data_IF_549982087263
#
_entry.id   IF_549982087263
#
_cell.length_a   1.000
_cell.length_b   1.000
_cell.length_c   1.000
_cell.angle_alpha   90.00
_cell.angle_beta   90.00
_cell.angle_gamma   90.00
#
_symmetry.space_group_name_H-M   'P 1'
#
loop_
_entity.id
_entity.type
_entity.pdbx_description
1 polymer ?
#
# COMPACT_ATOMS: atom_id res chain seq x y z
N UNK A 1 -17.22 27.82 -2.07
CA UNK A 1 -18.31 27.03 -1.55
C UNK A 1 -17.98 25.21 -1.72
N UNK A 2 -18.09 25.23 -2.75
CA UNK A 2 -17.70 23.76 -3.09
C UNK A 2 -16.53 23.16 -2.05
N UNK A 3 -15.41 23.84 -1.90
CA UNK A 3 -14.13 22.95 -0.98
C UNK A 3 -14.72 22.65 0.54
N UNK A 4 -15.45 23.32 0.59
CA UNK A 4 -16.41 22.89 2.56
C UNK A 4 -16.94 21.54 1.92
N UNK A 5 -17.66 22.15 1.10
CA UNK A 5 -18.97 20.44 1.43
C UNK A 5 -17.98 19.44 1.19
N UNK A 6 -17.38 19.43 -0.07
CA UNK A 6 -16.39 17.51 -0.52
C UNK A 6 -15.46 17.78 0.72
N UNK A 7 -14.90 18.18 1.54
CA UNK A 7 -14.01 17.86 2.90
C UNK A 7 -15.33 17.63 3.95
N UNK A 8 -16.37 18.59 3.92
CA UNK A 8 -16.80 17.52 5.05
C UNK A 8 -17.69 16.29 4.50
N UNK A 9 -17.68 15.90 3.17
CA UNK A 9 -18.34 14.37 2.63
C UNK A 9 -17.02 13.75 3.24
N UNK A 10 -15.57 13.69 2.52
CA UNK A 10 -14.54 13.17 3.02
C UNK A 10 -13.91 12.75 4.28
N UNK A 11 -15.29 14.19 5.46
CA UNK A 11 -14.93 14.01 6.75
C UNK A 11 -15.80 13.01 7.53
N UNK A 12 -16.92 12.74 7.17
CA UNK A 12 -18.17 11.97 7.28
C UNK A 12 -17.39 10.19 7.41
N UNK A 13 -17.16 10.16 8.42
CA UNK A 13 -16.70 8.59 9.08
C UNK A 13 -17.41 7.61 8.03
N UNK A 14 -16.87 6.84 7.14
CA UNK A 14 -17.41 5.86 6.10
C UNK A 14 -18.45 5.30 6.78
N UNK A 15 -19.86 4.95 6.10
CA UNK A 15 -20.44 4.21 6.64
C UNK A 15 -20.68 2.93 7.47
N UNK A 16 -20.57 3.17 8.60
CA UNK A 16 -21.16 2.28 9.64
C UNK A 16 -19.62 1.21 10.23
N UNK A 17 -18.44 1.37 9.54
CA UNK A 17 -17.52 0.49 10.09
C UNK A 17 -17.35 0.83 11.56
N UNK A 18 -16.33 0.07 12.04
CA UNK A 18 -15.82 0.41 13.53
C UNK A 18 -14.92 1.14 13.49
N UNK A 19 -14.53 2.65 13.78
CA UNK A 19 -13.94 3.46 13.66
C UNK A 19 -12.00 2.85 14.26
N UNK A 20 -12.05 1.98 14.97
CA UNK A 20 -10.87 1.58 15.65
C UNK A 20 -10.85 -0.03 15.12
N UNK A 21 -11.01 -0.66 13.43
CA UNK A 21 -11.63 -1.82 12.92
C UNK A 21 -11.59 -2.84 14.25
N UNK A 22 -12.01 -3.99 14.08
CA UNK A 22 -12.63 -5.06 14.73
C UNK A 22 -12.04 -5.30 16.11
N UNK A 23 -12.76 -5.51 16.97
CA UNK A 23 -11.90 -5.69 18.20
C UNK A 23 -11.13 -7.67 17.74
N UNK A 24 -11.76 -8.31 16.85
CA UNK A 24 -11.02 -8.95 16.42
C UNK A 24 -11.33 -8.89 15.11
N UNK A 25 -9.82 -9.57 14.04
CA UNK A 25 -9.75 -9.18 12.87
C UNK A 25 -10.69 -10.89 12.75
N UNK A 26 -11.81 -10.85 11.32
CA UNK A 26 -12.40 -11.93 10.67
C UNK A 26 -11.54 -13.10 10.10
N UNK A 27 -11.66 -14.12 9.95
CA UNK A 27 -10.54 -14.98 9.32
C UNK A 27 -10.88 -15.05 8.01
N UNK A 28 -9.76 -14.70 6.82
CA UNK A 28 -9.09 -14.60 5.43
C UNK A 28 -8.80 -16.28 4.97
N UNK A 29 -9.76 -16.28 3.73
CA UNK A 29 -8.72 -17.14 2.87
C UNK A 29 -7.40 -17.17 2.50
N UNK A 30 -6.53 -18.19 2.88
CA UNK A 30 -4.99 -18.07 2.40
C UNK A 30 -4.95 -19.41 1.96
N UNK A 31 -3.85 -19.50 0.65
CA UNK A 31 -3.69 -20.07 -0.18
C UNK A 31 -2.33 -20.79 0.30
N UNK A 32 -2.43 -22.46 0.71
CA UNK A 32 -1.41 -23.12 1.09
C UNK A 32 0.10 -22.48 0.67
N UNK A 33 0.12 -22.86 -0.77
CA UNK A 33 1.20 -23.05 -1.45
C UNK A 33 2.01 -21.48 -1.26
N UNK A 34 1.11 -20.39 -1.27
CA UNK A 34 1.32 -18.87 -1.14
C UNK A 34 0.54 -18.40 0.19
N UNK A 35 1.22 -18.27 0.87
CA UNK A 35 0.55 -17.73 2.20
C UNK A 35 0.19 -16.38 2.25
N UNK A 36 0.97 -15.22 1.43
CA UNK A 36 1.43 -14.09 1.26
C UNK A 36 1.16 -14.20 -0.31
N UNK A 37 0.76 -14.63 -1.40
CA UNK A 37 -0.04 -14.14 -2.46
C UNK A 37 1.58 -14.91 -3.32
N UNK A 38 1.37 -13.79 -4.67
CA UNK A 38 2.58 -13.90 -5.34
C UNK A 38 2.98 -12.42 -5.82
N UNK A 39 3.85 -12.41 -6.30
CA UNK A 39 4.67 -11.13 -7.14
C UNK A 39 4.77 -11.87 -8.16
N UNK A 40 4.56 -10.82 -9.37
CA UNK A 40 5.29 -10.72 -11.09
C UNK A 40 6.46 -10.39 -11.14
N UNK A 41 6.49 -10.44 -12.34
CA UNK A 41 7.81 -9.51 -13.01
C UNK A 41 7.84 -7.98 -12.55
N UNK A 42 8.74 -7.63 -11.93
CA UNK A 42 8.38 -6.29 -11.58
C UNK A 42 8.15 -5.13 -12.80
N UNK A 43 7.64 -3.91 -12.48
CA UNK A 43 7.29 -3.24 -13.72
C UNK A 43 6.89 -1.56 -12.92
N UNK A 44 7.48 -1.12 -13.46
CA UNK A 44 6.93 0.61 -13.10
C UNK A 44 5.89 0.66 -14.13
N UNK A 45 4.58 0.11 -13.75
CA UNK A 45 3.41 -0.03 -14.37
C UNK A 45 2.52 0.06 -13.72
N UNK A 46 1.72 1.09 -13.85
CA UNK A 46 0.05 1.08 -12.93
C UNK A 46 -1.10 0.29 -13.60
N UNK A 47 -0.81 -0.06 -14.34
CA UNK A 47 -1.60 -1.26 -15.48
C UNK A 47 -1.57 -2.77 -14.96
N UNK A 48 -2.85 -3.32 -14.77
CA UNK A 48 -2.83 -4.50 -14.07
C UNK A 48 -2.37 -5.22 -14.89
N UNK A 49 -1.72 -5.68 -15.89
CA UNK A 49 -1.08 -6.68 -16.59
C UNK A 49 0.00 -7.37 -16.17
N UNK A 50 -0.94 -8.54 -16.08
CA UNK A 50 0.60 -9.50 -15.36
C UNK A 50 1.68 -10.01 -16.00
N UNK A 51 3.07 -9.62 -15.46
CA UNK A 51 3.92 -10.24 -16.15
C UNK A 51 4.38 -11.52 -15.53
N UNK A 52 4.87 -12.73 -16.46
CA UNK A 52 5.19 -13.95 -15.91
C UNK A 52 6.81 -13.62 -15.78
N UNK A 53 7.29 -14.91 -15.10
CA UNK A 53 7.26 -15.62 -13.97
C UNK A 53 5.89 -15.08 -12.89
N UNK A 54 5.98 -15.38 -11.88
CA UNK A 54 5.16 -15.40 -10.39
C UNK A 54 5.99 -15.98 -9.41
N UNK A 55 6.05 -15.52 -8.99
CA UNK A 55 6.84 -15.80 -7.71
C UNK A 55 6.42 -15.87 -6.34
N UNK A 56 5.96 -17.01 -5.29
CA UNK A 56 5.69 -16.91 -4.16
C UNK A 56 6.10 -15.24 -3.23
N UNK A 57 4.92 -14.62 -2.73
CA UNK A 57 5.88 -13.11 -2.02
C UNK A 57 5.79 -14.09 -0.65
N UNK A 58 7.61 -13.58 -0.31
CA UNK A 58 8.07 -13.87 0.87
C UNK A 58 7.85 -12.35 1.40
N UNK A 59 7.22 -11.91 2.30
CA UNK A 59 6.83 -10.47 3.22
C UNK A 59 7.92 -10.46 4.04
N UNK A 60 8.58 -9.09 4.08
CA UNK A 60 9.37 -8.80 5.50
C UNK A 60 9.26 -7.56 6.07
N UNK A 61 9.41 -7.12 7.04
CA UNK A 61 9.77 -5.98 8.11
C UNK A 61 10.00 -5.20 6.67
N UNK A 62 9.70 -3.60 6.34
CA UNK A 62 10.33 -2.75 5.60
C UNK A 62 10.03 -2.76 4.09
N UNK A 63 9.22 -4.04 3.68
CA UNK A 63 8.24 -4.24 2.35
C UNK A 63 7.39 -2.98 2.40
N UNK A 64 7.12 -2.22 1.15
CA UNK A 64 6.36 -1.24 1.36
C UNK A 64 5.46 -1.53 0.20
N UNK A 65 3.96 -1.53 0.48
CA UNK A 65 3.07 -1.96 -0.40
C UNK A 65 2.20 -0.44 -0.49
N UNK A 66 1.52 -0.77 -2.35
CA UNK A 66 1.05 0.57 -2.84
C UNK A 66 0.17 0.23 -3.59
N UNK A 67 -1.24 0.69 -2.91
CA UNK A 67 -2.83 0.41 -3.21
C UNK A 67 -3.26 1.31 -4.31
N UNK A 68 -3.94 1.13 -5.10
CA UNK A 68 -4.83 1.28 -5.86
C UNK A 68 -6.41 2.53 -5.27
N UNK A 69 -6.46 3.07 -5.95
CA UNK A 69 -7.62 4.11 -5.24
C UNK A 69 -8.82 2.83 -5.45
N UNK A 70 -9.51 2.91 -4.54
CA UNK A 70 -10.76 2.02 -4.79
C UNK A 70 -12.20 2.51 -5.30
N UNK A 71 -12.13 3.93 -5.69
CA UNK A 71 -13.27 4.80 -5.67
C UNK A 71 -12.79 5.81 -6.75
N UNK A 72 -13.45 6.32 -7.50
CA UNK A 72 -13.15 7.34 -8.15
C UNK A 72 -13.25 8.71 -7.70
N UNK A 73 -13.70 8.82 -6.82
CA UNK A 73 -13.29 10.24 -5.65
C UNK A 73 -11.83 10.32 -5.39
N UNK A 74 -11.71 9.39 -4.85
CA UNK A 74 -9.89 9.37 -4.67
C UNK A 74 -8.98 9.39 -5.75
N UNK A 75 -9.18 8.83 -7.18
CA UNK A 75 -8.86 9.33 -8.38
C UNK A 75 -8.65 10.17 -8.70
N UNK A 76 -10.03 11.20 -8.42
CA UNK A 76 -9.99 12.84 -8.74
C UNK A 76 -9.08 13.63 -7.54
N UNK A 77 -9.36 12.99 -6.94
CA UNK A 77 -8.48 14.20 -5.18
C UNK A 77 -7.04 13.93 -5.80
N UNK A 78 -6.47 12.62 -5.80
CA UNK A 78 -5.02 12.66 -5.98
C UNK A 78 -4.69 13.47 -6.87
N UNK A 79 -5.55 13.69 -8.09
CA UNK A 79 -5.06 14.50 -9.21
C UNK A 79 -5.00 15.97 -9.12
N UNK A 80 -5.77 16.26 -7.61
CA UNK A 80 -5.81 17.78 -8.04
C UNK A 80 -4.70 18.17 -7.02
N UNK A 81 -3.96 17.59 -6.32
CA UNK A 81 -2.66 17.38 -5.60
C UNK A 81 -1.52 17.13 -6.45
N UNK A 82 -1.90 17.18 -7.79
CA UNK A 82 -0.83 16.83 -8.87
C UNK A 82 0.24 15.25 -8.59
N UNK A 83 -0.71 14.59 -8.10
CA UNK A 83 -0.16 13.12 -7.75
C UNK A 83 -0.88 11.85 -8.97
N UNK A 84 -0.80 10.96 -9.05
CA UNK A 84 -1.56 9.80 -9.64
C UNK A 84 -1.99 8.44 -8.92
N UNK A 85 -2.11 7.32 -9.30
CA UNK A 85 -2.21 5.79 -9.09
C UNK A 85 -0.73 5.74 -8.39
N UNK A 86 -0.64 4.83 -7.67
CA UNK A 86 -1.25 4.43 -6.84
C UNK A 86 -1.98 5.59 -5.45
N UNK A 87 -3.19 5.53 -5.28
CA UNK A 87 -3.15 6.18 -4.30
C UNK A 87 -3.56 6.10 -2.67
N UNK A 88 -2.46 5.02 -2.53
CA UNK A 88 -2.40 4.57 -1.05
C UNK A 88 -1.55 3.95 -1.27
N UNK A 89 -0.37 4.11 0.26
CA UNK A 89 0.62 3.06 0.98
C UNK A 89 0.76 2.85 1.85
N UNK A 90 1.29 1.61 1.98
CA UNK A 90 1.44 1.26 3.77
C UNK A 90 2.26 0.21 3.83
N UNK A 91 3.16 0.17 5.49
CA UNK A 91 4.49 -0.78 5.18
C UNK A 91 4.29 -1.81 5.96
N UNK A 92 4.70 -2.77 5.82
CA UNK A 92 4.88 -4.22 6.22
C UNK A 92 5.62 -3.69 7.69
N UNK A 93 5.42 -4.61 8.77
CA UNK A 93 6.08 -3.79 10.33
C UNK A 93 6.29 -5.19 10.87
N UNK A 94 7.18 -5.76 11.45
CA UNK A 94 6.88 -6.68 13.12
C UNK A 94 5.83 -5.96 13.63
N UNK A 95 5.25 -7.06 14.36
CA UNK A 95 3.93 -6.81 15.40
C UNK A 95 4.82 -6.54 16.69
N UNK A 96 4.19 -6.59 17.80
CA UNK A 96 4.34 -6.85 19.03
C UNK A 96 4.85 -8.74 19.15
N UNK A 97 3.80 -9.38 18.53
CA UNK A 97 3.97 -11.18 18.90
C UNK A 97 4.92 -11.26 17.93
N UNK A 98 5.65 -10.77 17.52
CA UNK A 98 6.39 -11.27 16.39
C UNK A 98 5.54 -11.75 14.74
N UNK A 99 4.48 -11.78 14.65
CA UNK A 99 3.99 -11.44 13.43
C UNK A 99 4.01 -10.77 12.58
N UNK A 100 3.89 -10.44 11.12
CA UNK A 100 3.92 -9.91 10.19
C UNK A 100 2.76 -9.06 10.42
N UNK A 101 2.63 -7.37 10.04
CA UNK A 101 1.38 -6.28 10.03
C UNK A 101 1.77 -5.53 9.18
N UNK A 102 0.65 -4.60 8.88
CA UNK A 102 0.80 -3.72 8.01
C UNK A 102 0.28 -2.40 8.70
N UNK A 103 0.88 -1.22 8.99
CA UNK A 103 0.97 -0.45 9.21
C UNK A 103 0.42 1.07 8.06
N UNK A 104 -0.58 1.59 8.38
CA UNK A 104 -1.54 2.40 7.53
C UNK A 104 -2.11 3.40 8.02
N UNK A 105 -2.19 4.42 7.68
CA UNK A 105 -3.16 5.48 7.93
C UNK A 105 -4.01 6.01 7.00
N UNK A 106 -5.43 6.10 7.28
CA UNK A 106 -6.62 6.20 6.57
C UNK A 106 -7.52 4.55 6.01
N UNK A 107 -6.78 3.66 6.94
CA UNK A 107 -7.48 2.06 6.93
C UNK A 107 -8.95 2.26 6.58
N UNK A 108 -8.91 1.00 4.92
CA UNK A 108 -10.80 1.70 4.69
C UNK A 108 -11.12 2.64 4.87
N UNK A 109 -10.78 3.59 4.09
CA UNK A 109 -11.03 5.30 4.25
C UNK A 109 -11.61 5.84 5.69
N UNK A 110 -10.83 5.26 6.40
CA UNK A 110 -11.81 5.70 7.96
C UNK A 110 -10.34 6.76 8.44
N UNK A 111 -10.48 7.88 9.24
CA UNK A 111 -9.25 8.61 9.87
C UNK A 111 -8.69 8.30 10.55
N UNK A 112 -8.29 7.20 10.60
CA UNK A 112 -7.31 6.47 11.75
C UNK A 112 -6.55 5.33 11.28
N UNK A 113 -4.96 5.51 11.59
CA UNK A 113 -4.21 4.58 12.01
C UNK A 113 -3.86 3.31 12.45
N UNK A 114 -3.64 2.58 11.71
CA UNK A 114 -4.08 0.95 12.13
C UNK A 114 -2.52 0.18 11.84
N UNK A 115 -2.69 -0.42 12.59
CA UNK A 115 -1.61 -1.99 12.28
C UNK A 115 -2.58 -2.80 12.54
N UNK A 116 -2.68 -3.53 11.41
CA UNK A 116 -3.56 -4.47 10.96
C UNK A 116 -2.71 -6.40 10.72
N UNK A 117 -2.81 -7.33 10.62
CA UNK A 117 -2.45 -8.49 10.35
C UNK A 117 -2.09 -8.60 8.65
N UNK A 118 -1.18 -8.88 8.03
CA UNK A 118 -0.72 -8.59 7.10
C UNK A 118 -1.75 -9.57 6.24
N UNK A 119 -1.84 -10.83 6.45
CA UNK A 119 -2.34 -12.04 5.60
C UNK A 119 -3.69 -11.40 5.94
N UNK A 120 -4.53 -10.29 6.99
CA UNK A 120 -5.74 -9.88 6.60
C UNK A 120 -6.08 -8.90 5.94
N UNK A 121 -4.69 -7.75 5.86
CA UNK A 121 -5.03 -6.98 5.06
C UNK A 121 -4.24 -6.89 3.82
N UNK A 122 -3.75 -7.95 3.36
CA UNK A 122 -3.81 -8.58 2.28
C UNK A 122 -4.91 -9.06 1.31
N UNK A 123 -5.60 -9.88 1.88
CA UNK A 123 -6.49 -10.78 1.38
C UNK A 123 -7.97 -9.88 1.80
N UNK A 124 -8.37 -8.67 2.48
CA UNK A 124 -9.53 -8.04 2.25
C UNK A 124 -9.82 -6.49 1.33
N UNK A 125 -8.31 -6.39 0.50
CA UNK A 125 -8.41 -5.25 0.12
C UNK A 125 -8.92 -5.39 -1.82
N UNK A 126 -9.53 -4.45 -1.31
CA UNK A 126 -10.48 -4.85 -2.41
C UNK A 126 -9.96 -4.13 -3.86
N UNK A 127 -8.74 -4.18 -4.13
CA UNK A 127 -8.14 -3.20 -4.91
C UNK A 127 -6.70 -3.66 -5.57
N UNK A 128 -6.09 -3.07 -6.70
CA UNK A 128 -4.56 -3.77 -6.83
C UNK A 128 -3.76 -3.46 -5.85
N UNK A 129 -2.68 -4.52 -5.67
CA UNK A 129 -1.35 -4.15 -4.60
C UNK A 129 -0.61 -4.16 -5.31
N UNK A 130 0.89 -3.42 -5.19
CA UNK A 130 1.76 -3.75 -5.29
C UNK A 130 3.20 -3.46 -4.18
N UNK A 131 3.87 -3.93 -4.41
CA UNK A 131 4.96 -4.54 -3.02
C UNK A 131 6.22 -3.83 -4.03
N UNK A 132 6.98 -2.73 -3.06
CA UNK A 132 8.20 -2.65 -3.26
C UNK A 132 8.82 -3.71 -2.36
N UNK A 133 9.71 -4.34 -2.68
CA UNK A 133 10.23 -5.52 -1.83
C UNK A 133 11.75 -4.54 -1.47
N UNK A 134 12.11 -4.87 0.03
CA UNK A 134 13.34 -4.09 0.49
C UNK A 134 14.64 -4.87 0.05
N UNK A 135 15.61 -4.55 -0.55
CA UNK A 135 16.97 -5.74 -1.15
C UNK A 135 17.18 -5.88 0.69
N UNK A 136 17.53 -5.31 1.25
CA UNK A 136 18.23 -5.84 2.18
C UNK A 136 17.47 -6.06 3.41
N UNK A 137 17.69 -6.94 4.46
CA UNK A 137 16.44 -7.40 5.73
C UNK A 137 16.94 -6.04 6.37
N UNK A 138 16.06 -5.81 7.34
CA UNK A 138 16.47 -4.57 8.50
C UNK A 138 17.34 -5.53 9.63
N UNK A 139 17.97 -4.60 9.92
CA UNK A 139 18.48 -5.24 11.22
C UNK A 139 17.92 -5.10 12.46
N UNK A 140 18.20 -6.00 13.02
CA UNK A 140 17.21 -6.07 14.60
C UNK A 140 16.70 -5.03 15.24
N UNK A 141 17.98 -3.80 15.52
CA UNK A 141 17.41 -2.58 15.55
C UNK A 141 16.54 -1.71 14.88
N UNK A 142 16.56 -2.03 13.75
CA UNK A 142 16.06 -1.48 12.49
C UNK A 142 14.33 -1.68 13.04
N UNK A 143 14.43 -2.58 12.82
CA UNK A 143 13.10 -3.57 12.99
C UNK A 143 12.23 -3.32 14.25
N UNK A 144 13.20 -3.73 15.30
CA UNK A 144 12.43 -2.90 16.61
C UNK A 144 12.10 -1.46 17.29
N UNK A 145 12.95 -0.55 16.06
CA UNK A 145 12.43 0.80 15.64
C UNK A 145 10.79 1.21 15.08
N UNK A 146 11.26 0.27 13.84
CA UNK A 146 9.58 0.23 13.30
C UNK A 146 8.53 -0.32 14.01
N UNK A 147 9.30 -1.64 14.44
CA UNK A 147 7.50 -1.18 15.88
C UNK A 147 7.29 -0.72 16.38
N UNK A 148 8.32 0.04 16.93
CA UNK A 148 7.80 0.58 18.08
C UNK A 148 7.17 2.07 17.30
N UNK A 149 7.83 2.63 15.89
CA UNK A 149 6.85 3.92 15.55
C UNK A 149 5.05 3.23 15.07
N UNK A 150 5.51 1.68 14.63
CA UNK A 150 3.92 1.59 14.46
C UNK A 150 3.18 1.29 15.36
N UNK A 151 3.46 0.58 16.71
CA UNK A 151 2.49 1.09 18.22
C UNK A 151 2.33 2.18 18.09
N UNK A 152 3.06 3.32 18.32
CA UNK A 152 3.00 4.54 18.62
C UNK A 152 1.67 5.31 17.82
N UNK A 153 2.26 5.36 16.90
CA UNK A 153 1.09 5.57 15.16
C UNK A 153 -0.57 4.82 15.61
N UNK A 154 -0.11 3.48 15.84
CA UNK A 154 -1.79 2.71 16.30
C UNK A 154 -2.53 3.93 16.92
N UNK A 155 -3.83 3.76 16.17
CA UNK A 155 -4.71 4.75 16.73
C UNK A 155 -5.16 5.89 16.74
N UNK A 156 -3.89 6.97 16.10
CA UNK A 156 -3.59 7.77 15.96
C UNK A 156 -4.49 8.61 15.31
N UNK A 157 -4.56 9.93 14.91
CA UNK A 157 -5.73 10.35 13.83
C UNK A 157 -5.25 10.56 12.17
N UNK A 158 -5.75 10.58 11.66
CA UNK A 158 -5.32 10.97 9.93
C UNK A 158 -5.20 12.01 10.03
N UNK A 159 -4.13 12.78 9.92
CA UNK A 159 -3.80 14.14 9.36
C UNK A 159 -4.51 14.72 7.90
N UNK A 160 -5.73 15.21 8.87
CA UNK A 160 -6.64 15.54 7.52
C UNK A 160 -6.46 16.79 7.76
N UNK A 161 -6.07 18.05 8.06
CA UNK A 161 -5.75 19.40 7.90
C UNK A 161 -4.53 19.40 7.02
N UNK A 162 -3.54 18.84 7.00
CA UNK A 162 -2.77 18.41 6.50
C UNK A 162 -2.68 18.08 5.19
N UNK A 163 -3.60 16.99 5.07
CA UNK A 163 -3.95 16.85 3.87
C UNK A 163 -5.06 17.49 2.60
N UNK A 164 -6.02 18.31 3.57
CA UNK A 164 -6.63 18.97 2.87
C UNK A 164 -5.97 20.53 2.47
N UNK A 165 -4.49 20.85 2.88
CA UNK A 165 -4.16 22.05 2.60
C UNK A 165 -3.23 21.51 1.43
N UNK A 166 -3.00 20.42 1.02
CA UNK A 166 -2.42 19.86 -0.17
C UNK A 166 -3.35 20.16 -1.24
N UNK A 167 -5.07 20.64 -1.60
CA UNK A 167 -5.50 21.16 -2.48
C UNK A 167 -5.78 22.28 -2.68
N UNK A 168 -4.77 22.99 -1.71
CA UNK A 168 -4.49 24.53 -2.17
C UNK A 168 -3.05 24.73 -2.79
N UNK A 169 -3.05 26.28 -2.77
CA UNK A 169 -1.74 27.01 -3.24
C UNK A 169 -0.87 26.40 -1.92
N UNK A 170 -1.45 26.32 -0.39
CA UNK A 170 -0.36 26.35 0.59
C UNK A 170 0.01 25.25 0.49
N UNK A 171 0.09 24.52 -0.71
CA UNK A 171 0.41 22.72 -0.05
C UNK A 171 1.78 22.46 -0.52
N UNK A 172 2.42 21.44 0.81
CA UNK A 172 4.12 21.42 1.16
C UNK A 172 4.34 20.50 -0.60
N UNK A 173 3.38 20.34 -1.40
CA UNK A 173 4.14 19.97 -2.58
C UNK A 173 4.44 20.85 -3.74
N UNK A 174 4.36 22.40 -3.34
CA UNK A 174 4.75 23.58 -4.61
C UNK A 174 6.37 23.28 -4.96
N UNK A 175 7.34 23.68 -6.16
CA UNK A 175 8.11 23.12 -6.19
C UNK A 175 9.42 23.94 -4.97
N UNK A 176 9.13 25.28 -4.76
CA UNK A 176 9.80 25.96 -3.90
C UNK A 176 10.03 25.59 -2.77
N UNK A 177 8.63 25.30 -2.53
CA UNK A 177 8.25 25.41 -0.98
C UNK A 177 8.23 23.81 -0.41
N UNK A 178 8.50 22.97 -0.92
CA UNK A 178 9.05 21.06 -0.40
C UNK A 178 10.64 21.46 0.36
N UNK A 179 11.45 22.01 -0.79
CA UNK A 179 12.93 22.25 0.18
C UNK A 179 13.12 22.96 1.26
N UNK A 180 11.92 23.75 1.70
CA UNK A 180 12.08 24.49 2.51
C UNK A 180 10.51 24.11 3.73
N UNK A 181 10.23 22.56 3.05
CA UNK A 181 9.05 21.90 3.67
C UNK A 181 9.82 21.50 5.20
N UNK A 182 9.31 21.47 6.09
CA UNK A 182 9.39 20.65 7.69
C UNK A 182 9.65 19.18 7.44
N UNK A 183 10.94 18.81 7.85
CA UNK A 183 11.62 17.44 7.45
C UNK A 183 10.45 16.40 8.55
N UNK A 184 11.16 15.31 8.53
CA UNK A 184 10.26 14.22 9.50
C UNK A 184 9.90 14.81 10.92
N UNK A 185 9.28 14.15 11.43
CA UNK A 185 8.73 14.74 12.85
C UNK A 185 8.88 13.68 14.07
N UNK A 186 8.95 12.57 13.67
CA UNK A 186 8.97 11.17 14.49
C UNK A 186 7.57 10.59 14.67
N UNK A 187 7.27 9.71 15.85
CA UNK A 187 6.57 9.18 16.15
C UNK A 187 5.59 10.37 17.29
N UNK A 188 4.12 9.35 17.07
CA UNK A 188 3.20 9.86 18.05
C UNK A 188 2.22 11.52 17.31
N UNK A 189 2.62 11.61 16.32
CA UNK A 189 1.65 12.98 15.73
C UNK A 189 1.02 12.33 14.20
N UNK A 190 -0.25 13.26 14.55
CA UNK A 190 -1.41 12.87 13.13
C UNK A 190 -0.23 12.80 11.81
N UNK A 191 -0.25 11.54 10.80
CA UNK A 191 0.22 10.99 10.08
C UNK A 191 -0.91 11.19 8.76
N UNK A 192 -0.64 10.97 7.05
CA UNK A 192 -1.50 10.54 6.37
C UNK A 192 -0.78 9.30 5.63
N UNK A 193 -1.44 8.54 4.72
CA UNK A 193 -0.94 7.57 4.61
C UNK A 193 0.96 7.09 3.97
N UNK A 194 1.31 7.92 3.34
CA UNK A 194 2.87 8.20 2.72
C UNK A 194 3.45 8.42 3.71
N UNK A 195 3.26 9.66 4.70
CA UNK A 195 3.53 10.41 5.45
C UNK A 195 4.18 9.29 6.51
N UNK A 196 3.13 8.19 7.06
CA UNK A 196 3.03 7.04 8.14
C UNK A 196 4.51 6.15 7.18
N UNK A 197 4.44 5.64 6.38
CA UNK A 197 5.51 4.79 5.52
C UNK A 197 6.78 5.84 5.95
N UNK A 198 6.90 6.71 5.13
CA UNK A 198 8.33 8.01 5.28
C UNK A 198 9.15 8.09 6.92
N UNK A 199 8.05 8.41 7.79
CA UNK A 199 8.46 8.83 9.07
C UNK A 199 8.64 7.73 9.44
N UNK A 200 8.21 6.30 9.44
CA UNK A 200 8.44 5.01 10.79
C UNK A 200 10.01 5.00 9.65
N UNK A 201 10.03 4.62 8.47
CA UNK A 201 11.52 4.51 7.75
C UNK A 201 12.46 5.09 8.02
N UNK A 202 12.12 6.62 8.59
CA UNK A 202 13.05 7.69 9.33
C UNK A 202 13.36 6.97 10.58
N UNK A 203 12.11 7.00 11.33
CA UNK A 203 12.68 6.96 12.59
C UNK A 203 13.39 5.33 13.06
N UNK A 204 13.44 4.78 12.16
CA UNK A 204 14.00 3.41 12.02
C UNK A 204 15.44 3.14 11.37
N UNK A 205 15.90 4.81 11.12
CA UNK A 205 17.39 4.84 10.34
C UNK A 205 17.20 4.16 9.06
N UNK A 206 16.32 3.58 8.31
CA UNK A 206 16.68 2.95 7.33
C UNK A 206 16.40 3.90 5.49
N UNK A 207 16.17 5.13 6.13
CA UNK A 207 16.46 6.26 5.24
C UNK A 207 16.58 7.47 5.67
N UNK A 208 17.36 8.49 4.64
CA UNK A 208 17.68 9.72 5.15
C UNK A 208 16.98 10.45 5.93
N UNK A 209 16.74 11.29 7.07
CA UNK A 209 16.20 12.04 7.18
C UNK A 209 16.19 13.75 6.62
N UNK A 210 17.15 13.67 6.13
CA UNK A 210 17.55 14.88 5.63
C UNK A 210 16.96 15.59 3.92
N UNK A 211 17.01 14.22 3.36
CA UNK A 211 16.77 14.72 2.16
C UNK A 211 15.09 13.92 1.91
N UNK A 212 14.30 13.52 3.24
CA UNK A 212 13.16 13.02 2.61
C UNK A 212 12.12 14.30 3.10
N UNK A 213 10.86 14.60 2.26
CA UNK A 213 9.92 15.06 2.56
C UNK A 213 8.52 14.69 2.47
N UNK A 214 8.13 14.10 4.14
CA UNK A 214 7.24 13.21 4.34
C UNK A 214 6.10 13.39 3.96
N UNK A 215 5.90 15.29 4.26
CA UNK A 215 4.33 15.90 4.11
C UNK A 215 4.35 16.56 2.62
N UNK A 216 5.70 16.27 2.22
CA UNK A 216 5.46 16.72 0.19
C UNK A 216 5.10 15.23 -0.79
N UNK A 217 5.55 14.09 -0.47
CA UNK A 217 5.42 12.95 -0.93
C UNK A 217 4.27 12.32 -0.90
N UNK A 218 4.21 11.17 -2.07
CA UNK A 218 2.60 10.86 -2.61
C UNK A 218 3.39 9.31 -3.00
N UNK A 219 2.15 7.90 -2.66
CA UNK A 219 2.73 6.85 -3.19
C UNK A 219 2.73 6.75 -4.60
N UNK A 220 2.36 7.44 -5.58
CA UNK A 220 2.85 6.99 -6.82
C UNK A 220 4.71 8.14 -6.66
N UNK A 221 4.93 8.84 -6.10
CA UNK A 221 6.63 9.08 -5.90
C UNK A 221 7.37 7.82 -5.41
N UNK A 222 6.72 7.23 -4.48
CA UNK A 222 7.53 5.88 -4.08
C UNK A 222 7.55 4.73 -5.11
N UNK A 223 6.13 4.86 -5.95
CA UNK A 223 5.88 3.77 -7.37
C UNK A 223 6.74 3.82 -8.29
N UNK A 224 7.17 5.21 -8.49
CA UNK A 224 7.81 4.84 -9.70
C UNK A 224 9.69 5.50 -9.54
N UNK A 225 10.16 6.08 -8.42
CA UNK A 225 11.18 6.58 -7.89
C UNK A 225 11.31 8.17 -8.64
N UNK A 226 10.02 8.57 -8.96
CA UNK A 226 10.33 10.09 -9.59
C UNK A 226 9.41 10.72 -9.19
N UNK A 227 9.39 11.86 -9.24
CA UNK A 227 7.88 13.05 -8.87
C UNK A 227 8.09 14.37 -10.11
N UNK A 228 7.14 14.63 -9.69
CA UNK A 228 6.83 16.08 -10.35
C UNK A 228 7.34 17.20 -9.18
N UNK A 229 8.07 16.65 -8.53
CA UNK A 229 8.30 17.75 -7.70
C UNK A 229 9.34 17.90 -7.68
N UNK A 230 10.64 18.82 -8.19
CA UNK A 230 11.89 18.48 -8.39
C UNK A 230 12.61 18.39 -7.18
N UNK A 231 12.45 18.39 -6.00
CA UNK A 231 13.00 18.04 -4.65
C UNK A 231 12.88 16.28 -4.41
N UNK A 232 11.80 16.30 -4.44
CA UNK A 232 11.47 15.03 -4.37
C UNK A 232 11.56 14.13 -5.54
N UNK A 233 12.15 14.19 -6.76
CA UNK A 233 12.45 13.77 -7.86
C UNK A 233 14.19 13.48 -7.51
N UNK A 234 14.98 14.39 -7.20
CA UNK A 234 16.33 14.23 -6.76
C UNK A 234 16.32 13.17 -5.53
N UNK A 235 15.39 13.11 -4.63
CA UNK A 235 15.58 12.51 -3.46
C UNK A 235 14.77 11.19 -3.37
N UNK A 236 14.48 10.35 -4.33
CA UNK A 236 13.85 9.62 -4.46
C UNK A 236 13.97 8.73 -3.15
N UNK A 237 12.50 8.61 -2.13
CA UNK A 237 13.15 7.86 -1.00
C UNK A 237 13.17 6.37 -1.13
N UNK A 238 12.84 5.31 -2.37
CA UNK A 238 13.01 4.15 -2.28
C UNK A 238 14.03 3.37 -2.91
N UNK A 239 14.79 4.46 -3.89
CA UNK A 239 15.57 4.42 -5.03
C UNK A 239 17.09 3.57 -3.68
N UNK A 240 17.47 2.56 -4.65
CA UNK A 240 18.57 1.73 -4.15
C UNK A 240 18.05 0.55 -2.77
N UNK A 241 17.45 0.92 -2.55
CA UNK A 241 16.94 0.28 -1.05
C UNK A 241 16.15 -0.77 -1.05
N UNK A 242 14.51 -0.23 -2.20
CA UNK A 242 13.69 -1.36 -2.62
C UNK A 242 13.89 -1.48 -4.06
N UNK A 243 13.60 -3.24 -4.73
CA UNK A 243 13.17 -3.23 -5.83
C UNK A 243 11.95 -2.70 -6.68
N UNK A 244 12.11 -2.63 -8.28
CA UNK A 244 11.18 -2.04 -8.37
C UNK A 244 9.99 -2.66 -8.42
N UNK A 245 8.10 -2.05 -8.13
CA UNK A 245 7.39 -2.22 -8.14
C UNK A 245 6.53 -3.65 -8.30
N UNK A 246 6.60 -4.97 -8.11
CA UNK A 246 6.00 -6.15 -8.34
C UNK A 246 4.38 -6.02 -8.30
N UNK A 247 3.44 -5.97 -8.93
CA UNK A 247 1.98 -6.68 -8.44
C UNK A 247 2.26 -7.47 -7.70
N UNK A 248 0.90 -7.72 -6.92
CA UNK A 248 0.76 -8.80 -6.26
C UNK A 248 -0.76 -9.01 -6.23
N UNK A 249 -1.06 -10.59 -6.59
CA UNK A 249 -2.20 -11.56 -6.45
C UNK A 249 -2.31 -12.66 -5.29
N UNK A 250 -3.52 -13.14 -5.35
CA UNK A 250 -3.61 -13.86 -4.17
C UNK A 250 -3.60 -14.81 -4.70
N UNK A 251 -3.84 -15.66 -5.83
CA UNK A 251 -3.22 -16.51 -6.78
C UNK A 251 -3.04 -16.39 -8.18
N UNK A 252 -1.88 -17.32 -8.56
CA UNK A 252 -1.08 -17.19 -9.94
C UNK A 252 -2.53 -16.58 -11.35
N UNK A 253 -1.91 -15.66 -11.50
CA UNK A 253 -2.44 -15.68 -13.03
C UNK A 253 -4.40 -14.80 -12.59
N UNK A 254 -4.14 -14.59 -11.60
CA UNK A 254 -5.48 -13.44 -11.18
C UNK A 254 -4.78 -12.58 -10.55
N UNK A 255 -5.31 -11.66 -11.76
CA UNK A 255 -5.39 -10.36 -12.14
C UNK A 255 -5.99 -9.47 -10.82
N UNK A 256 -7.51 -9.63 -10.80
CA UNK A 256 -8.66 -9.33 -10.21
C UNK A 256 -8.49 -9.22 -8.61
N UNK A 257 -8.58 -7.93 -8.74
CA UNK A 257 -8.74 -7.06 -7.59
C UNK A 257 -9.73 -6.67 -6.93
N UNK A 258 -10.47 -6.80 -5.71
CA UNK A 258 -11.90 -6.31 -5.96
C UNK A 258 -12.99 -7.27 -5.12
N UNK A 259 -14.18 -7.19 -5.31
CA UNK A 259 -15.48 -7.25 -5.22
C UNK A 259 -15.41 -9.10 -5.75
N UNK A 260 -14.82 -9.36 -6.77
CA UNK A 260 -14.59 -11.01 -7.58
C UNK A 260 -13.79 -11.69 -6.77
N UNK A 261 -12.97 -11.19 -5.57
CA UNK A 261 -12.23 -12.02 -4.76
C UNK A 261 -13.02 -12.72 -3.84
N UNK A 262 -13.19 -14.33 -3.59
CA UNK A 262 -14.24 -15.20 -3.39
C UNK A 262 -14.22 -15.18 -1.95
N UNK A 263 -14.98 -14.56 -1.46
CA UNK A 263 -15.54 -14.22 0.30
C UNK A 263 -15.31 -15.35 0.84
N UNK A 264 -14.99 -15.82 1.95
CA UNK A 264 -15.61 -16.85 2.88
C UNK A 264 -17.13 -16.70 2.74
N UNK A 265 -18.49 -18.09 2.75
CA UNK A 265 -19.20 -18.27 3.42
C UNK A 265 -19.72 -17.38 4.81
N UNK A 266 -20.51 -16.84 4.76
CA UNK A 266 -20.88 -15.75 5.81
C UNK A 266 -19.85 -16.11 6.97
N UNK A 267 -20.00 -15.28 8.68
CA UNK A 267 -19.29 -15.19 9.51
C UNK A 267 -19.26 -16.64 10.19
N UNK A 268 -17.87 -17.81 10.05
CA UNK A 268 -17.91 -18.94 10.43
C UNK A 268 -17.39 -18.71 11.83
N UNK A 269 -17.84 -19.33 13.06
CA UNK A 269 -17.71 -19.22 14.43
C UNK A 269 -16.40 -19.89 14.62
N UNK A 270 -15.18 -19.72 14.24
CA UNK A 270 -13.77 -20.02 14.48
C UNK A 270 -12.83 -19.01 13.75
N UNK A 271 -11.79 -18.65 14.93
CA UNK A 271 -10.65 -17.20 14.63
C UNK A 271 -9.76 -18.02 14.45
N UNK A 272 -9.80 -19.26 13.18
CA UNK A 272 -8.78 -20.28 11.99
C UNK A 272 -8.75 -19.51 11.15
N UNK A 273 -7.00 -19.86 10.08
CA UNK A 273 -6.69 -19.31 8.62
C UNK A 273 -7.07 -20.85 7.82
N UNK A 274 -7.82 -21.18 7.41
CA UNK A 274 -8.08 -22.22 6.77
C UNK A 274 -7.43 -22.57 5.27
N UNK A 275 -7.14 -23.31 5.14
CA UNK A 275 -6.02 -23.58 3.63
C UNK A 275 -7.40 -23.94 2.49
N UNK A 276 -7.08 -23.54 1.42
CA UNK A 276 -7.83 -23.83 0.51
C UNK A 276 -6.72 -24.37 -0.52
N UNK A 277 -7.40 -25.13 -1.61
CA UNK A 277 -6.83 -25.12 -3.30
C UNK A 277 -8.05 -24.71 -3.87
N UNK A 278 -7.77 -23.68 -4.71
CA UNK A 278 -8.61 -22.87 -6.01
C UNK A 278 -8.68 -23.93 -6.82
N UNK A 279 -9.33 -24.77 -6.88
CA UNK A 279 -9.89 -25.21 -8.36
C UNK A 279 -10.61 -24.60 -9.59
N UNK A 280 -9.68 -24.14 -10.62
CA UNK A 280 -9.94 -22.93 -11.51
C UNK A 280 -11.25 -23.28 -12.16
N UNK A 281 -11.99 -22.32 -12.05
CA UNK A 281 -13.24 -21.95 -12.71
C UNK A 281 -12.95 -21.70 -14.03
N UNK A 282 -13.94 -21.72 -14.94
CA UNK A 282 -13.13 -21.04 -16.44
C UNK A 282 -12.79 -19.64 -16.42
N UNK A 283 -12.15 -18.97 -17.32
CA UNK A 283 -11.76 -17.33 -17.47
C UNK A 283 -12.52 -16.55 -16.95
N UNK A 284 -14.01 -16.95 -16.68
CA UNK A 284 -14.97 -15.77 -16.27
C UNK A 284 -15.30 -16.47 -14.53
N UNK A 285 -15.42 -17.46 -13.93
CA UNK A 285 -15.95 -17.74 -12.98
C UNK A 285 -14.89 -17.78 -11.82
N UNK A 286 -15.33 -16.86 -10.19
CA UNK A 286 -14.50 -17.33 -9.50
C UNK A 286 -14.34 -18.89 -9.00
N UNK A 287 -13.15 -19.24 -8.22
CA UNK A 287 -12.92 -20.35 -7.93
C UNK A 287 -13.70 -20.83 -6.73
N UNK A 288 -14.29 -22.12 -6.87
CA UNK A 288 -15.04 -22.49 -5.34
C UNK A 288 -13.91 -23.12 -4.35
N UNK A 289 -13.54 -22.40 -3.11
CA UNK A 289 -12.40 -22.80 -2.53
C UNK A 289 -13.08 -24.33 -1.96
N UNK A 290 -11.70 -25.49 -2.31
CA UNK A 290 -12.00 -26.95 -1.49
C UNK A 290 -10.62 -26.63 -0.70
N UNK A 291 -11.09 -27.19 0.67
CA UNK A 291 -10.54 -27.24 1.62
C UNK A 291 -9.64 -29.15 2.20
N UNK A 292 -8.42 -28.71 2.24
CA UNK A 292 -7.63 -30.03 1.60
C UNK A 292 -6.76 -30.48 2.11
N UNK A 293 -5.56 -29.79 3.51
CA UNK A 293 -4.68 -30.22 3.86
C UNK A 293 -3.87 -29.03 5.11
N UNK A 294 -2.56 -29.42 4.98
CA UNK A 294 -1.19 -28.27 5.68
C UNK A 294 -0.32 -29.32 5.32
N UNK A 295 0.75 -28.82 4.30
CA UNK A 295 1.99 -28.90 3.90
C UNK A 295 3.04 -27.97 3.73
N UNK A 296 4.47 -28.19 4.26
CA UNK A 296 5.35 -27.07 4.04
C UNK A 296 6.00 -27.00 2.45
N UNK A 297 6.78 -25.48 1.89
CA UNK A 297 7.09 -25.91 0.08
C UNK A 297 8.39 -25.05 -0.04
N UNK A 298 9.44 -26.02 -0.99
CA UNK A 298 10.53 -25.20 -0.91
C UNK A 298 10.52 -24.62 -2.14
N UNK A 299 11.51 -23.42 -2.61
CA UNK A 299 11.45 -22.51 -3.93
C UNK A 299 12.84 -22.74 -4.71
N UNK A 300 12.42 -22.78 -6.09
CA UNK A 300 13.62 -22.72 -6.93
C UNK A 300 13.69 -21.16 -7.61
N UNK A 301 15.00 -20.43 -7.98
CA UNK A 301 15.33 -19.23 -8.48
C UNK A 301 15.12 -19.25 -9.66
N UNK A 302 14.81 -17.97 -10.15
CA UNK A 302 14.61 -17.72 -11.82
C UNK A 302 15.74 -15.59 -12.21
N UNK A 303 16.01 -16.09 -12.90
CA UNK A 303 17.20 -15.15 -13.40
C UNK A 303 16.25 -13.27 -13.41
N UNK A 304 17.06 -12.49 -13.07
CA UNK A 304 16.68 -10.78 -13.08
C UNK A 304 16.54 -10.53 -14.56
N UNK A 305 15.99 -9.39 -14.75
CA UNK A 305 15.73 -8.75 -15.83
C UNK A 305 15.74 -6.93 -15.72
N UNK A 306 16.93 -6.63 -16.18
CA UNK A 306 17.21 -5.25 -16.22
C UNK A 306 16.39 -4.40 -16.79
N UNK A 307 15.65 -3.38 -15.57
CA UNK A 307 14.79 -2.45 -15.71
C UNK A 307 15.09 -1.00 -15.81
N UNK A 308 15.11 -0.37 -16.89
CA UNK A 308 15.71 1.26 -16.82
C UNK A 308 14.12 1.98 -16.04
N UNK A 309 14.43 2.77 -15.10
CA UNK A 309 13.10 4.24 -14.85
C UNK A 309 12.49 4.57 -16.22
N UNK A 310 11.34 4.26 -16.37
CA UNK A 310 10.31 5.13 -17.15
C UNK A 310 10.34 6.81 -16.69
N UNK A 311 10.78 7.71 -18.05
CA UNK A 311 10.64 8.80 -17.44
C UNK A 311 8.98 9.23 -17.38
N UNK A 312 8.62 9.90 -16.12
CA UNK A 312 7.61 10.34 -15.99
C UNK A 312 6.89 11.58 -16.98
N UNK A 313 5.99 11.06 -18.17
CA UNK A 313 5.80 12.11 -18.67
C UNK A 313 4.72 12.83 -18.18
N UNK A 314 4.81 14.07 -18.75
CA UNK A 314 3.56 15.41 -18.84
C UNK A 314 2.10 14.80 -18.53
N UNK A 315 2.44 13.52 -19.84
CA UNK A 315 1.01 12.88 -20.27
C UNK A 315 0.94 11.66 -20.04
N UNK A 316 1.20 10.93 -19.09
CA UNK A 316 0.99 9.38 -18.15
C UNK A 316 -0.17 9.81 -16.89
N UNK A 317 -1.23 10.44 -17.83
CA UNK A 317 -3.01 11.09 -17.86
C UNK A 317 -3.16 9.58 -17.92
N UNK A 318 -3.84 8.87 -17.47
CA UNK A 318 -4.93 8.00 -17.98
C UNK A 318 -5.60 8.77 -19.06
N UNK A 319 -6.22 8.47 -20.01
CA UNK A 319 -7.02 9.21 -21.08
C UNK A 319 -8.16 9.98 -20.08
N UNK A 320 -7.97 11.61 -20.03
CA UNK A 320 -9.17 12.17 -19.74
C UNK A 320 -10.48 12.33 -21.07
N UNK A 321 -11.67 11.33 -20.87
CA UNK A 321 -12.74 11.39 -21.59
C UNK A 321 -12.23 10.89 -22.93
N UNK A 322 -11.90 9.23 -23.41
CA UNK A 322 -12.56 8.99 -24.62
C UNK A 322 -13.60 8.63 -24.45
N UNK A 323 -14.27 10.15 -25.39
CA UNK A 323 -15.70 9.46 -25.92
C UNK A 323 -16.13 8.17 -26.48
N UNK A 324 -17.03 7.48 -25.74
CA UNK A 324 -18.04 6.74 -26.46
C UNK A 324 -18.07 7.54 -28.09
N UNK A 325 -17.57 6.29 -28.89
CA UNK A 325 -17.84 6.32 -30.05
C UNK A 325 -18.41 4.40 -30.38
#
# INVERSE_FOLDING_TARGET
MFQIAALSLALSPGFGGDPVGPKRYPPVYIPVEAPSGYLYQPTYDVRTAVRLPATQYAPKAGDVLLLSDTTPFWTTLYRLVFSGRPGHSALVVTMPDGKLGVLEAGFNDTIWTRLTPLDYRLAQFPGYIWVRQRHVPLTPDQDARLTAFAVSAENKRYAVGLFAAQITPLSPRGPIRTALAPGPRGPGHPVFCTQAVLEALVFAKVIDRRTIRPAATYPQDLFYDRSRNPYIDRHPPLLDGWAPPAQWTPVVGWSVGGKDVPKPPSAWPGGEAHVVHPIGGGANQPPTPVVVGRVPGELGQVALVEHRPQRLGLFDRPPLLSRRR
#
